data_IF_160007170386
#
_entry.id   IF_160007170386
#
_cell.length_a   1.000
_cell.length_b   1.000
_cell.length_c   1.000
_cell.angle_alpha   90.00
_cell.angle_beta   90.00
_cell.angle_gamma   90.00
#
_symmetry.space_group_name_H-M   'P 1'
#
loop_
_entity.id
_entity.type
_entity.pdbx_description
1 polymer ?
#
# COMPACT_ATOMS: atom_id res chain seq x y z
N UNK A 1 -29.99 48.59 -2.75
CA UNK A 1 -30.16 47.12 -2.62
C UNK A 1 -29.09 46.58 -3.41
N UNK A 2 -27.33 46.57 -2.43
CA UNK A 2 -26.47 45.66 -3.19
C UNK A 2 -26.29 44.26 -2.61
N UNK A 3 -26.61 43.48 -3.82
CA UNK A 3 -26.73 42.01 -4.03
C UNK A 3 -24.81 41.97 -2.98
N UNK A 4 -24.77 41.70 -1.80
CA UNK A 4 -23.20 41.09 -1.25
C UNK A 4 -23.27 40.03 -1.75
N UNK A 5 -22.68 39.47 -2.89
CA UNK A 5 -21.90 38.66 -3.02
C UNK A 5 -21.56 37.95 -2.12
N UNK A 6 -22.14 36.60 -1.64
CA UNK A 6 -21.48 35.70 -0.28
C UNK A 6 -20.22 34.59 -1.02
N UNK A 7 -19.37 35.58 -0.77
CA UNK A 7 -18.12 34.47 -1.18
C UNK A 7 -18.74 33.04 -0.77
N UNK A 8 -18.09 32.28 -2.37
CA UNK A 8 -18.25 30.66 -1.90
C UNK A 8 -17.05 30.61 -1.33
N UNK A 9 -16.74 30.18 -0.03
CA UNK A 9 -15.66 29.88 0.85
C UNK A 9 -15.66 28.46 0.05
N UNK A 10 -14.65 28.23 -0.78
CA UNK A 10 -14.64 26.72 -1.07
C UNK A 10 -14.15 25.80 0.04
N UNK A 11 -14.86 24.83 0.09
CA UNK A 11 -14.77 24.03 1.51
C UNK A 11 -13.15 23.82 2.09
N UNK A 12 -13.13 23.99 2.75
CA UNK A 12 -11.76 23.77 3.19
C UNK A 12 -11.08 22.02 2.76
N UNK A 13 -10.39 21.90 2.13
CA UNK A 13 -10.03 20.39 2.03
C UNK A 13 -9.69 19.97 3.38
N UNK A 14 -10.52 19.09 3.70
CA UNK A 14 -10.56 18.52 4.56
C UNK A 14 -8.40 17.73 4.90
N UNK A 15 -8.61 18.29 6.28
CA UNK A 15 -7.15 17.77 6.13
C UNK A 15 -7.33 15.66 6.28
N UNK A 16 -6.00 15.50 5.39
CA UNK A 16 -5.97 14.09 5.12
C UNK A 16 -6.21 13.21 6.78
N UNK A 17 -7.57 12.23 6.52
CA UNK A 17 -7.54 11.55 7.59
C UNK A 17 -6.52 11.08 8.02
N UNK A 18 -6.26 10.47 9.57
CA UNK A 18 -5.19 9.75 10.22
C UNK A 18 -5.25 8.25 9.29
N UNK A 19 -6.12 7.63 8.29
CA UNK A 19 -5.67 6.65 7.93
C UNK A 19 -5.54 6.55 6.36
N UNK A 20 -6.08 8.28 6.08
CA UNK A 20 -5.35 8.30 4.51
C UNK A 20 -4.19 8.56 4.84
N UNK A 21 -3.31 9.21 5.62
CA UNK A 21 -2.08 9.40 6.07
C UNK A 21 -1.01 7.96 5.95
N UNK A 22 -1.47 7.12 6.95
CA UNK A 22 -1.19 5.90 7.17
C UNK A 22 -1.00 5.17 5.52
N UNK A 23 -2.07 5.20 4.93
CA UNK A 23 -2.19 4.82 3.53
C UNK A 23 -0.82 4.97 2.46
N UNK A 24 -0.69 6.92 2.58
CA UNK A 24 0.13 7.36 2.10
C UNK A 24 1.68 7.02 2.38
N UNK A 25 1.74 7.12 3.60
CA UNK A 25 3.35 6.62 4.01
C UNK A 25 3.57 5.07 3.53
N UNK A 26 2.67 4.14 4.08
CA UNK A 26 2.80 3.01 3.24
C UNK A 26 3.52 2.57 1.95
N UNK A 27 2.61 3.12 1.24
CA UNK A 27 2.73 3.68 -0.38
C UNK A 27 4.05 4.13 -0.66
N UNK A 28 3.98 5.14 0.27
CA UNK A 28 5.55 5.77 -0.12
C UNK A 28 6.73 4.80 0.44
N UNK A 29 6.80 4.22 1.44
CA UNK A 29 8.01 2.85 1.79
C UNK A 29 7.55 1.99 0.77
N UNK A 30 6.94 1.34 -0.20
CA UNK A 30 6.31 0.53 -0.87
C UNK A 30 7.66 1.35 -2.30
N UNK A 31 7.27 2.31 -2.61
CA UNK A 31 7.74 3.49 -3.85
C UNK A 31 9.18 3.12 -3.79
N UNK A 32 9.76 3.92 -2.19
CA UNK A 32 11.21 4.14 -1.86
C UNK A 32 11.62 2.43 -1.88
N UNK A 33 11.14 1.53 -1.84
CA UNK A 33 11.92 0.26 -1.96
C UNK A 33 11.75 -0.48 -3.47
N UNK A 34 11.75 0.33 -4.70
CA UNK A 34 10.70 -0.24 -5.90
C UNK A 34 9.58 -1.46 -6.62
N UNK A 35 9.00 -1.32 -5.24
CA UNK A 35 8.04 -2.59 -5.16
C UNK A 35 6.72 -2.11 -6.15
N UNK A 36 6.74 -0.83 -6.24
CA UNK A 36 5.87 -0.46 -6.91
C UNK A 36 5.68 0.05 -8.40
N UNK A 37 5.28 -1.06 -9.21
CA UNK A 37 5.17 -1.59 -10.88
C UNK A 37 4.29 0.01 -10.92
N UNK A 38 4.04 0.11 -12.50
CA UNK A 38 3.52 1.28 -13.35
C UNK A 38 2.03 0.35 -12.87
N UNK A 39 1.91 -0.63 -13.26
CA UNK A 39 0.59 -1.61 -13.43
C UNK A 39 -0.30 -1.09 -11.68
N UNK A 40 0.67 -0.92 -10.80
CA UNK A 40 0.05 -1.05 -9.55
C UNK A 40 -0.55 0.82 -9.00
N UNK A 41 -0.18 2.07 -9.91
CA UNK A 41 -0.28 3.34 -9.35
C UNK A 41 -1.84 3.91 -9.45
N UNK A 42 -2.98 2.93 -10.57
CA UNK A 42 -4.55 2.75 -10.48
C UNK A 42 -4.54 2.47 -9.11
N UNK A 43 -4.14 1.49 -8.54
CA UNK A 43 -4.37 0.88 -7.28
C UNK A 43 -4.41 1.56 -5.75
N UNK A 44 -2.65 2.18 -6.34
CA UNK A 44 -2.40 2.88 -5.27
C UNK A 44 -3.42 4.10 -4.92
N UNK A 45 -4.05 4.97 -5.98
CA UNK A 45 -5.01 6.05 -6.04
C UNK A 45 -6.28 5.51 -5.12
N UNK A 46 -6.61 4.64 -5.91
CA UNK A 46 -7.90 3.95 -5.11
C UNK A 46 -7.97 3.68 -3.95
N UNK A 47 -6.60 2.92 -3.05
CA UNK A 47 -6.14 2.91 -1.75
C UNK A 47 -6.16 4.04 -1.16
N UNK A 48 -5.60 4.83 -1.81
CA UNK A 48 -6.17 6.86 -0.62
C UNK A 48 -7.07 7.08 -0.86
N UNK A 49 -7.38 6.95 -1.86
CA UNK A 49 -9.43 7.23 -1.76
C UNK A 49 -10.12 6.42 -0.87
N UNK A 50 -9.94 5.04 -0.85
CA UNK A 50 -10.84 4.17 0.04
C UNK A 50 -10.88 4.58 1.52
N UNK A 51 -9.15 4.70 1.67
CA UNK A 51 -8.57 4.76 2.95
C UNK A 51 -9.29 6.57 3.62
N UNK A 52 -9.33 7.54 3.23
CA UNK A 52 -10.27 8.76 3.31
C UNK A 52 -11.24 8.26 3.38
N UNK A 53 -12.13 8.06 2.68
CA UNK A 53 -13.71 8.10 2.55
C UNK A 53 -13.71 6.45 3.87
N UNK A 54 -13.21 6.03 4.00
CA UNK A 54 -13.10 4.74 5.39
C UNK A 54 -13.19 5.93 6.65
N UNK A 55 -11.75 6.67 6.86
CA UNK A 55 -11.59 7.76 7.49
C UNK A 55 -12.72 8.59 7.73
N UNK A 56 -13.55 9.32 6.99
CA UNK A 56 -13.94 10.00 6.89
C UNK A 56 -15.04 9.63 7.56
N UNK A 57 -15.87 8.18 7.09
CA UNK A 57 -17.11 7.15 7.69
C UNK A 57 -17.00 7.12 9.01
N UNK A 58 -15.90 6.67 9.36
CA UNK A 58 -15.59 6.52 10.99
C UNK A 58 -15.36 7.59 11.96
N UNK A 59 -14.97 8.52 11.06
CA UNK A 59 -14.95 10.00 12.05
C UNK A 59 -16.07 10.63 12.55
N UNK A 60 -17.28 10.39 11.72
CA UNK A 60 -18.41 10.87 11.89
C UNK A 60 -20.00 10.05 12.20
N UNK A 61 -18.91 9.13 13.01
CA UNK A 61 -19.61 8.49 14.15
C UNK A 61 -20.92 7.12 13.16
N UNK A 62 -21.07 7.43 12.26
CA UNK A 62 -21.56 6.66 11.48
C UNK A 62 -21.13 5.87 10.77
N UNK A 63 -21.12 4.41 11.46
CA UNK A 63 -21.01 2.94 11.58
C UNK A 63 -21.43 2.47 10.52
N UNK A 64 -21.99 2.33 9.43
CA UNK A 64 -22.81 2.27 8.50
C UNK A 64 -22.39 1.03 7.38
N UNK A 65 -23.20 0.29 7.00
CA UNK A 65 -23.07 -1.27 6.31
C UNK A 65 -22.07 -0.33 4.90
N UNK A 66 -22.42 0.69 4.42
CA UNK A 66 -21.26 1.19 3.38
C UNK A 66 -19.74 1.18 3.87
N UNK A 67 -19.84 1.93 5.46
CA UNK A 67 -18.17 2.22 5.72
C UNK A 67 -17.48 0.73 5.99
N UNK A 68 -18.25 -0.10 6.78
CA UNK A 68 -17.68 -1.33 6.56
C UNK A 68 -17.13 -2.27 5.40
N UNK A 69 -17.99 -2.59 4.07
CA UNK A 69 -18.12 -2.88 3.23
C UNK A 69 -16.41 -1.67 2.30
N UNK A 70 -16.46 -0.76 2.40
CA UNK A 70 -15.21 0.42 2.03
C UNK A 70 -14.04 -0.19 3.02
N UNK A 71 -14.34 0.00 4.06
CA UNK A 71 -12.86 -0.91 4.92
C UNK A 71 -12.67 -2.56 4.65
N UNK A 72 -13.68 -3.48 3.98
CA UNK A 72 -13.31 -4.77 3.89
C UNK A 72 -12.40 -4.59 1.79
N UNK A 73 -13.24 -3.68 1.40
CA UNK A 73 -12.19 -3.39 -0.12
C UNK A 73 -11.06 -2.60 0.30
N UNK A 74 -10.94 -1.74 1.16
CA UNK A 74 -9.40 -1.20 1.25
C UNK A 74 -8.25 -2.52 1.98
N UNK A 75 -9.35 -2.93 2.50
CA UNK A 75 -8.32 -4.44 3.61
C UNK A 75 -7.94 -6.00 2.10
N UNK A 76 -8.83 -5.32 0.88
CA UNK A 76 -8.62 -6.42 -0.25
C UNK A 76 -7.17 -6.27 -0.64
N UNK A 77 -7.66 -4.74 -1.34
CA UNK A 77 -7.05 -3.89 -2.30
C UNK A 77 -5.37 -4.19 -1.48
N UNK A 78 -5.45 -4.17 -0.01
CA UNK A 78 -3.94 -3.75 0.73
C UNK A 78 -3.20 -5.04 0.14
N UNK A 79 -3.99 -6.70 0.67
CA UNK A 79 -3.62 -7.69 0.84
C UNK A 79 -2.92 -8.25 -0.50
N UNK A 80 -3.70 -7.82 -1.81
CA UNK A 80 -3.09 -7.66 -3.05
C UNK A 80 -1.93 -6.57 -3.30
N UNK A 81 -1.15 -5.84 -2.48
CA UNK A 81 -0.05 -5.22 -2.28
C UNK A 81 0.83 -5.86 -2.17
N UNK A 82 2.53 -5.88 -2.89
CA UNK A 82 3.16 -6.06 -2.87
C UNK A 82 3.59 -6.19 -0.88
N UNK A 83 4.33 -6.68 -0.40
CA UNK A 83 5.09 -6.41 0.85
C UNK A 83 6.01 -5.84 1.18
N UNK A 84 6.29 -5.03 2.00
CA UNK A 84 7.16 -4.09 2.20
C UNK A 84 8.32 -5.28 2.92
N UNK A 85 9.54 -5.00 2.42
CA UNK A 85 10.89 -5.93 2.51
C UNK A 85 11.02 -5.45 4.08
N UNK A 86 11.08 -6.96 5.24
CA UNK A 86 10.87 -6.38 6.21
C UNK A 86 12.21 -5.38 6.85
N UNK A 87 11.76 -4.46 7.79
CA UNK A 87 13.20 -3.50 7.91
C UNK A 87 13.61 -4.48 9.36
N UNK A 88 13.57 -5.59 9.22
CA UNK A 88 14.30 -6.22 10.44
C UNK A 88 15.16 -7.40 9.89
N UNK A 89 16.58 -6.67 10.22
CA UNK A 89 18.16 -6.81 9.81
C UNK A 89 18.13 -7.86 8.08
N UNK A 90 18.44 -6.72 7.65
CA UNK A 90 19.34 -7.24 6.00
C UNK A 90 20.10 -8.29 6.03
N UNK A 91 20.55 -8.89 7.26
CA UNK A 91 21.70 -9.67 7.42
C UNK A 91 21.20 -11.05 6.80
N UNK A 92 20.58 -11.49 7.74
CA UNK A 92 19.38 -12.52 7.58
C UNK A 92 18.71 -12.52 6.39
N UNK A 93 18.09 -11.77 5.29
CA UNK A 93 17.65 -11.35 4.45
C UNK A 93 18.96 -11.94 3.24
N UNK A 94 20.08 -11.30 2.97
CA UNK A 94 21.00 -11.38 2.55
C UNK A 94 22.07 -12.90 2.83
N UNK A 95 21.71 -13.42 4.13
CA UNK A 95 21.56 -15.04 3.94
C UNK A 95 20.73 -15.75 3.76
N UNK A 96 19.87 -15.61 3.64
CA UNK A 96 18.88 -16.20 3.05
C UNK A 96 19.07 -16.36 1.53
N UNK A 97 18.71 -15.11 0.96
CA UNK A 97 19.25 -14.68 -0.73
C UNK A 97 20.37 -15.73 -0.62
N UNK A 98 21.61 -15.82 -0.10
CA UNK A 98 22.76 -16.19 -0.12
C UNK A 98 22.72 -17.48 -0.39
N UNK A 99 22.01 -18.47 1.07
CA UNK A 99 21.78 -20.19 0.73
C UNK A 99 21.34 -20.23 -0.09
N UNK A 100 19.55 -19.82 -1.18
CA UNK A 100 18.86 -19.82 -1.50
C UNK A 100 19.91 -20.09 -3.07
N UNK A 101 20.58 -19.40 -3.16
CA UNK A 101 21.51 -18.96 -4.15
C UNK A 101 22.48 -20.38 -4.61
N UNK A 102 23.44 -20.50 -3.48
CA UNK A 102 24.19 -21.44 -3.05
C UNK A 102 23.52 -23.35 -3.48
N UNK A 103 22.50 -22.82 -2.70
CA UNK A 103 21.72 -24.93 -3.07
C UNK A 103 21.07 -24.53 -4.55
N UNK A 104 20.95 -23.96 -5.36
CA UNK A 104 20.48 -23.43 -6.56
C UNK A 104 21.40 -23.99 -7.75
N UNK A 105 22.73 -23.25 -7.47
CA UNK A 105 24.39 -23.72 -7.85
C UNK A 105 24.43 -24.79 -7.51
N UNK A 106 24.47 -25.17 -6.35
CA UNK A 106 25.11 -26.65 -6.35
C UNK A 106 23.58 -27.91 -6.95
N UNK A 107 22.46 -27.83 -6.55
CA UNK A 107 21.30 -28.15 -7.90
C UNK A 107 21.38 -28.62 -9.28
N UNK A 108 22.08 -27.39 -9.78
CA UNK A 108 22.24 -27.31 -11.36
C UNK A 108 23.92 -28.32 -11.52
N UNK A 109 24.80 -27.89 -10.45
CA UNK A 109 25.74 -28.64 -10.62
C UNK A 109 25.48 -30.20 -10.59
N UNK A 110 24.90 -30.65 -9.75
CA UNK A 110 24.82 -32.17 -9.59
C UNK A 110 23.89 -32.68 -11.15
N UNK A 111 22.70 -31.78 -11.72
CA UNK A 111 22.13 -32.42 -12.40
C UNK A 111 22.97 -31.99 -13.81
N UNK A 112 24.05 -31.76 -13.70
CA UNK A 112 25.13 -31.08 -15.17
C UNK A 112 26.21 -32.70 -14.94
N UNK A 113 26.14 -32.82 -13.74
CA UNK A 113 27.20 -33.83 -13.72
C UNK A 113 26.67 -35.70 -13.86
N UNK A 114 25.39 -35.60 -13.40
CA UNK A 114 24.43 -36.78 -14.21
C UNK A 114 24.22 -36.81 -15.19
N UNK A 115 24.17 -36.25 -16.35
CA UNK A 115 24.28 -35.56 -17.99
C UNK A 115 25.37 -36.66 -18.58
N UNK A 116 26.92 -36.45 -18.07
CA UNK A 116 27.48 -37.02 -18.50
C UNK A 116 28.06 -38.56 -18.29
#
# INVERSE_FOLDING_TARGET
>A
MEQLELFELEAAKPDATPMEKHARNYLETLRGQGLIQAHHELRCAMIVELSRAVGEGLAQGKKTIATTNLAKQLNDMLADMPQPLAQGNKTLDALAITLENLSHAAFQQVMTNAQQ
#
